data_IF_048721112331
#
_entry.id   IF_048721112331
#
_cell.length_a   1.000
_cell.length_b   1.000
_cell.length_c   1.000
_cell.angle_alpha   90.00
_cell.angle_beta   90.00
_cell.angle_gamma   90.00
#
_symmetry.space_group_name_H-M   'P 1'
#
loop_
_entity.id
_entity.type
_entity.pdbx_description
1 polymer ?
#
# COMPACT_ATOMS: atom_id res chain seq x y z
N UNK A 1 -17.49 13.32 35.38
CA UNK A 1 -17.78 12.02 34.11
C UNK A 1 -16.34 12.76 33.03
N UNK A 2 -15.32 12.10 32.62
CA UNK A 2 -14.66 12.73 31.94
C UNK A 2 -14.30 11.97 30.96
N UNK A 3 -14.45 12.08 29.72
CA UNK A 3 -14.38 11.92 28.35
C UNK A 3 -13.11 12.24 27.66
N UNK A 4 -12.40 11.05 28.00
CA UNK A 4 -10.81 11.19 27.58
C UNK A 4 -11.45 10.56 26.22
N UNK A 5 -10.81 11.64 24.74
CA UNK A 5 -10.77 11.16 23.77
C UNK A 5 -9.61 10.76 23.25
N UNK A 6 -9.29 9.69 23.46
CA UNK A 6 -8.05 9.11 22.31
C UNK A 6 -7.85 9.43 20.97
N UNK A 7 -7.22 10.78 21.19
CA UNK A 7 -6.91 11.18 19.39
C UNK A 7 -5.79 10.90 18.87
N UNK A 8 -5.81 9.42 18.58
CA UNK A 8 -5.04 8.39 17.61
C UNK A 8 -4.55 9.44 16.36
N UNK A 9 -4.30 10.40 16.21
CA UNK A 9 -4.04 11.38 15.06
C UNK A 9 -2.51 10.79 14.24
N UNK A 10 -2.36 10.12 14.17
CA UNK A 10 -1.50 9.63 12.55
C UNK A 10 -2.28 8.64 12.12
N UNK A 11 -3.21 9.17 10.65
CA UNK A 11 -3.59 8.52 9.56
C UNK A 11 -2.57 7.64 8.74
N UNK A 12 -2.40 6.41 9.59
CA UNK A 12 -2.09 5.44 8.51
C UNK A 12 -2.64 4.67 7.90
N UNK A 13 -2.51 4.65 6.21
CA UNK A 13 -3.48 3.94 5.59
C UNK A 13 -2.72 2.71 5.15
N UNK A 14 -3.54 1.35 4.79
CA UNK A 14 -2.30 0.27 3.72
C UNK A 14 -2.54 1.03 2.81
N UNK A 15 -1.92 0.48 1.77
CA UNK A 15 -2.69 0.86 -0.07
C UNK A 15 -2.22 -0.18 -0.12
N UNK A 16 -2.78 -0.96 -1.02
CA UNK A 16 -2.60 -2.17 -1.64
C UNK A 16 -2.26 -1.78 -3.30
N UNK A 17 -1.61 -2.17 -3.78
CA UNK A 17 -1.12 -2.10 -5.21
C UNK A 17 -1.16 -3.65 -6.20
N UNK A 18 -1.76 -3.28 -6.87
CA UNK A 18 -1.82 -4.67 -8.19
C UNK A 18 -1.01 -4.54 -9.27
N UNK A 19 -0.27 -5.86 -9.37
CA UNK A 19 0.52 -5.65 -10.81
C UNK A 19 0.78 -7.18 -11.89
N UNK A 20 0.23 -6.62 -12.73
CA UNK A 20 0.03 -7.68 -13.91
C UNK A 20 1.25 -7.79 -14.79
N UNK A 21 1.94 -8.83 -14.81
CA UNK A 21 3.63 -9.11 -15.07
C UNK A 21 3.36 -10.37 -16.38
N UNK A 22 3.40 -9.53 -17.88
CA UNK A 22 3.64 -10.33 -18.81
C UNK A 22 5.06 -10.89 -19.46
N UNK A 23 5.12 -12.19 -19.89
CA UNK A 23 6.25 -12.77 -20.35
C UNK A 23 5.86 -13.49 -21.52
N UNK A 24 6.56 -13.14 -22.28
CA UNK A 24 6.47 -13.77 -23.78
C UNK A 24 7.67 -14.21 -24.19
N UNK A 25 7.35 -15.69 -24.38
CA UNK A 25 8.23 -17.05 -25.11
C UNK A 25 8.37 -17.16 -26.06
N UNK A 26 10.15 -17.31 -26.16
CA UNK A 26 10.61 -17.54 -27.57
C UNK A 26 10.65 -19.10 -27.97
N UNK A 27 10.64 -19.70 -27.14
CA UNK A 27 10.61 -21.45 -27.31
C UNK A 27 9.72 -21.82 -28.40
N UNK A 28 10.21 -23.09 -28.39
CA UNK A 28 9.05 -23.93 -29.30
C UNK A 28 7.83 -24.54 -28.13
N UNK A 29 8.33 -24.74 -27.12
CA UNK A 29 7.50 -25.26 -26.14
C UNK A 29 7.15 -23.97 -25.38
N UNK A 30 6.36 -23.09 -25.51
CA UNK A 30 5.48 -21.88 -24.80
C UNK A 30 4.84 -22.05 -23.69
N UNK A 31 4.43 -22.93 -23.45
CA UNK A 31 3.53 -23.33 -22.31
C UNK A 31 4.42 -23.90 -21.16
N UNK A 32 5.51 -25.38 -21.31
CA UNK A 32 6.16 -25.49 -20.25
C UNK A 32 7.87 -24.42 -20.15
N UNK A 33 7.40 -23.11 -20.92
CA UNK A 33 8.85 -21.96 -20.71
C UNK A 33 7.69 -21.31 -20.01
N UNK A 34 6.73 -20.96 -19.91
CA UNK A 34 5.51 -19.97 -19.17
C UNK A 34 5.61 -20.39 -17.77
N UNK A 35 5.39 -22.19 -17.41
CA UNK A 35 5.15 -22.66 -16.28
C UNK A 35 6.57 -22.05 -15.89
N UNK A 36 7.43 -22.89 -16.11
CA UNK A 36 8.97 -22.44 -15.80
C UNK A 36 9.04 -20.91 -14.96
N UNK A 37 8.82 -19.89 -15.99
CA UNK A 37 8.54 -18.70 -15.49
C UNK A 37 7.96 -18.07 -14.19
N UNK A 38 6.73 -18.94 -14.39
CA UNK A 38 5.95 -18.49 -13.11
C UNK A 38 6.33 -19.09 -12.22
N UNK A 39 6.87 -20.41 -12.28
CA UNK A 39 7.78 -20.84 -10.54
C UNK A 39 8.70 -19.70 -9.99
N UNK A 40 9.44 -19.56 -11.18
CA UNK A 40 10.58 -18.36 -10.91
C UNK A 40 10.34 -17.26 -10.43
N UNK A 41 9.11 -16.59 -11.14
CA UNK A 41 8.10 -15.68 -10.30
C UNK A 41 7.75 -15.67 -9.12
N UNK A 42 7.13 -17.03 -9.22
CA UNK A 42 6.83 -17.23 -7.33
C UNK A 42 8.03 -16.77 -6.04
N UNK A 43 9.14 -17.31 -6.58
CA UNK A 43 10.10 -17.45 -5.36
C UNK A 43 10.72 -15.80 -5.75
N UNK A 44 11.08 -15.17 -6.82
CA UNK A 44 11.76 -14.42 -7.40
C UNK A 44 10.93 -13.07 -6.01
N UNK A 45 9.26 -12.96 -6.81
CA UNK A 45 8.74 -11.67 -6.25
C UNK A 45 8.04 -11.97 -4.53
N UNK A 46 8.48 -13.15 -4.09
CA UNK A 46 7.59 -13.56 -2.74
C UNK A 46 8.67 -12.34 -1.59
N UNK A 47 9.77 -12.06 -2.05
CA UNK A 47 10.27 -10.65 -0.77
C UNK A 47 10.88 -9.78 -2.06
N UNK A 48 10.71 -8.50 -2.00
CA UNK A 48 10.99 -7.74 -3.05
C UNK A 48 11.57 -6.63 -2.23
N UNK A 49 13.08 -6.24 -2.28
CA UNK A 49 13.50 -5.36 -1.59
C UNK A 49 13.99 -3.56 -2.33
N UNK A 50 13.23 -2.69 -1.95
CA UNK A 50 12.51 -1.47 -2.26
C UNK A 50 13.84 -0.52 -1.37
N UNK A 51 15.01 -0.07 -1.81
CA UNK A 51 15.83 1.11 -0.82
C UNK A 51 16.23 -0.13 0.13
N UNK A 52 16.02 0.21 1.57
CA UNK A 52 16.09 -0.24 2.99
C UNK A 52 15.01 -1.16 3.81
N UNK A 53 14.14 -1.18 2.61
CA UNK A 53 12.63 -1.55 2.76
C UNK A 53 12.64 -3.23 1.90
N UNK A 54 12.09 -4.17 2.94
CA UNK A 54 11.70 -5.77 2.68
C UNK A 54 10.14 -5.50 2.46
N UNK A 55 9.31 -6.02 0.73
CA UNK A 55 8.09 -6.29 0.74
C UNK A 55 7.84 -7.38 0.46
N UNK A 56 6.68 -8.24 1.16
CA UNK A 56 6.10 -9.25 1.15
C UNK A 56 4.83 -8.97 0.19
N UNK A 57 5.03 -9.82 -1.07
CA UNK A 57 4.04 -10.01 -2.18
C UNK A 57 2.72 -10.77 -1.51
N UNK A 58 1.76 -10.42 -1.82
CA UNK A 58 0.32 -11.08 -1.50
C UNK A 58 -0.46 -11.94 -2.53
N UNK A 59 -1.22 -12.81 -2.37
CA UNK A 59 -2.00 -12.77 -3.68
C UNK A 59 -1.85 -12.89 -5.14
N UNK A 60 -0.84 -14.13 -4.74
CA UNK A 60 0.32 -13.82 -6.42
C UNK A 60 -0.51 -15.50 -6.98
N UNK A 61 -0.98 -15.33 -8.26
CA UNK A 61 -1.69 -16.31 -9.35
C UNK A 61 -0.92 -16.21 -10.58
N UNK A 62 -0.97 -17.09 -11.52
CA UNK A 62 -0.82 -16.83 -12.87
C UNK A 62 -1.73 -17.67 -13.68
N UNK A 63 -1.75 -17.54 -14.88
CA UNK A 63 -2.62 -17.88 -16.06
C UNK A 63 -1.62 -17.95 -17.36
N UNK A 64 -2.09 -18.37 -17.85
CA UNK A 64 -1.14 -18.59 -19.69
C UNK A 64 -2.49 -18.92 -20.53
N UNK A 65 -2.55 -17.30 -21.36
CA UNK A 65 -3.44 -17.55 -22.68
C UNK A 65 -2.90 -16.66 -23.66
N UNK A 66 -3.44 -17.76 -24.49
CA UNK A 66 -3.07 -17.61 -25.88
C UNK A 66 -1.33 -17.41 -26.45
N UNK A 67 -0.72 -18.28 -25.20
CA UNK A 67 1.33 -18.04 -24.86
C UNK A 67 1.87 -17.27 -24.45
N UNK A 68 0.74 -16.31 -23.80
CA UNK A 68 1.36 -15.47 -23.10
C UNK A 68 0.77 -16.00 -21.42
N UNK A 69 2.10 -15.94 -20.84
CA UNK A 69 1.99 -15.47 -19.31
C UNK A 69 1.39 -14.70 -18.66
N UNK A 70 0.46 -14.21 -17.91
CA UNK A 70 -0.21 -13.45 -17.25
C UNK A 70 0.18 -13.55 -15.56
N UNK A 71 1.08 -12.63 -15.05
CA UNK A 71 1.21 -12.92 -13.68
C UNK A 71 1.15 -12.19 -12.92
N UNK A 72 0.10 -12.21 -11.57
CA UNK A 72 -0.81 -11.50 -10.69
C UNK A 72 -0.32 -11.47 -9.57
N UNK A 73 -0.16 -9.99 -8.92
CA UNK A 73 0.20 -10.13 -7.31
C UNK A 73 -0.04 -8.76 -6.79
N UNK A 74 -0.03 -8.80 -5.33
CA UNK A 74 -0.19 -7.32 -4.70
C UNK A 74 0.86 -7.57 -3.69
N UNK A 75 1.25 -5.89 -3.94
CA UNK A 75 1.75 -5.11 -2.70
C UNK A 75 1.04 -4.31 -1.76
N UNK A 76 1.30 -4.61 -0.27
CA UNK A 76 0.74 -4.25 0.60
C UNK A 76 1.97 -3.39 0.83
N UNK A 77 1.67 -1.97 1.41
CA UNK A 77 2.25 -0.84 2.09
C UNK A 77 1.96 0.54 2.86
N UNK A 78 2.30 0.67 3.85
CA UNK A 78 1.85 1.61 4.64
C UNK A 78 2.44 3.09 4.17
N UNK A 79 1.44 3.81 4.37
CA UNK A 79 1.51 5.18 4.01
C UNK A 79 0.78 6.46 4.76
N UNK A 80 2.01 6.99 5.44
CA UNK A 80 1.86 8.16 6.42
C UNK A 80 1.29 8.60 5.51
N UNK A 81 0.23 9.92 5.62
CA UNK A 81 0.11 11.04 4.56
C UNK A 81 0.46 12.47 5.99
N UNK A 82 1.36 12.81 5.58
CA UNK A 82 1.51 14.48 5.92
C UNK A 82 0.40 14.97 5.79
N UNK A 83 -0.67 15.06 6.91
CA UNK A 83 -1.83 16.17 6.74
C UNK A 83 -0.78 17.43 7.80
N UNK A 84 -1.05 18.35 6.78
CA UNK A 84 -0.76 19.87 6.80
C UNK A 84 -1.73 20.43 7.90
N UNK A 85 -0.73 20.58 9.30
CA UNK A 85 -1.09 21.19 10.13
C UNK A 85 -2.09 22.64 10.18
N UNK A 86 -3.21 22.28 9.93
CA UNK A 86 -4.03 23.89 9.53
C UNK A 86 -3.58 24.33 10.90
N UNK A 87 -3.47 25.58 10.91
CA UNK A 87 -3.62 26.75 11.62
C UNK A 87 -4.60 26.28 12.86
N UNK A 88 -3.51 26.45 14.27
CA UNK A 88 -4.13 26.08 15.67
C UNK A 88 -5.31 27.30 15.47
N UNK A 89 -6.48 26.94 15.57
CA UNK A 89 -7.92 28.17 16.47
C UNK A 89 -7.19 28.85 17.33
N UNK A 90 -7.14 30.56 17.52
CA UNK A 90 -6.89 30.95 18.45
C UNK A 90 -7.50 31.24 19.78
N UNK A 91 -7.05 31.48 21.12
CA UNK A 91 -8.00 31.59 22.14
C UNK A 91 -8.70 32.97 21.83
N UNK A 92 -10.22 32.65 21.99
CA UNK A 92 -10.97 33.57 22.51
C UNK A 92 -10.73 34.07 23.90
N UNK A 93 -10.37 35.35 23.97
CA UNK A 93 -10.22 36.65 25.03
C UNK A 93 -11.86 36.99 25.02
N UNK A 94 -12.48 36.82 26.38
CA UNK A 94 -13.46 37.27 27.18
C UNK A 94 -13.65 37.89 28.06
N UNK A 95 -13.79 39.72 28.13
CA UNK A 95 -13.66 40.55 29.18
C UNK A 95 -14.87 40.74 29.80
N UNK A 96 -15.57 40.52 30.70
CA UNK A 96 -16.62 40.69 31.32
C UNK A 96 -16.88 41.81 31.87
N UNK A 97 -17.05 42.83 31.81
CA UNK A 97 -17.08 44.40 32.28
C UNK A 97 -18.72 44.11 33.04
N UNK A 98 -18.44 44.05 34.60
CA UNK A 98 -19.88 43.73 34.96
C UNK A 98 -20.24 45.58 35.77
N UNK A 99 -21.26 45.87 35.25
CA UNK A 99 -21.77 47.05 35.57
C UNK A 99 -22.98 46.92 36.97
N UNK A 100 -21.81 47.00 38.30
CA UNK A 100 -23.06 47.04 39.62
C UNK A 100 -23.99 48.26 39.38
N UNK A 101 -25.14 48.09 40.03
CA UNK A 101 -25.77 48.89 40.71
C UNK A 101 -26.15 48.65 41.72
#
# INVERSE_FOLDING_TARGET
MSSAQDKEFNERYKKNVFFDIHYFSDKEDINSDCNDMADSLYELLEYVKVGNSLYRSTDMTHEVIDGVLHFFLQFNYKVIKEIEKAPKMNKLKQEVYLNAR
#
